data_IF_533186527904
#
_entry.id   IF_533186527904
#
_cell.length_a   1.000
_cell.length_b   1.000
_cell.length_c   1.000
_cell.angle_alpha   90.00
_cell.angle_beta   90.00
_cell.angle_gamma   90.00
#
_symmetry.space_group_name_H-M   'P 1'
#
loop_
_entity.id
_entity.type
_entity.pdbx_description
1 polymer ?
#
# COMPACT_ATOMS: atom_id res chain seq x y z
N UNK A 1 -2.58 2.68 17.08
CA UNK A 1 -2.87 1.77 16.34
C UNK A 1 -3.07 2.23 15.45
N UNK A 2 -1.74 1.76 14.36
CA UNK A 2 -1.19 2.26 12.92
C UNK A 2 -2.49 1.51 11.88
N UNK A 3 -3.63 2.75 11.83
CA UNK A 3 -4.06 2.11 10.54
C UNK A 3 -3.23 2.65 9.52
N UNK A 4 -2.48 1.62 8.37
CA UNK A 4 -1.52 1.95 7.33
C UNK A 4 -2.54 2.82 6.25
N UNK A 5 -3.17 2.94 6.25
CA UNK A 5 -4.21 4.19 5.08
C UNK A 5 -4.17 5.83 5.41
N UNK A 6 -3.43 6.23 4.80
CA UNK A 6 -3.67 7.71 4.46
C UNK A 6 -4.45 7.79 3.03
N UNK A 7 -5.59 8.31 3.34
CA UNK A 7 -6.33 8.68 2.75
C UNK A 7 -6.78 10.41 3.14
N UNK A 8 -6.25 10.94 2.22
CA UNK A 8 -6.17 12.12 2.49
C UNK A 8 -7.59 12.81 1.38
N UNK A 9 -8.88 13.50 1.53
CA UNK A 9 -9.89 13.70 1.26
C UNK A 9 -9.48 15.19 1.93
N UNK A 10 -9.41 16.28 0.94
CA UNK A 10 -9.60 17.76 1.24
C UNK A 10 -10.36 18.38 0.80
N UNK A 11 -11.70 18.51 1.52
CA UNK A 11 -12.96 18.77 1.61
C UNK A 11 -12.48 20.77 1.75
N UNK A 12 -12.48 21.15 0.53
CA UNK A 12 -12.16 22.67 0.89
C UNK A 12 -13.58 23.45 1.36
N UNK A 13 -14.56 22.91 2.26
CA UNK A 13 -15.68 23.59 3.17
C UNK A 13 -15.47 24.03 3.67
N UNK A 14 -15.46 25.85 4.69
CA UNK A 14 -15.22 26.19 5.93
C UNK A 14 -15.80 25.48 6.87
N UNK A 15 -16.65 24.41 6.90
CA UNK A 15 -17.46 24.01 8.24
C UNK A 15 -17.40 22.50 8.20
N UNK A 16 -16.84 21.99 7.41
CA UNK A 16 -16.98 20.04 7.59
C UNK A 16 -15.42 19.83 7.76
N UNK A 17 -15.33 19.50 9.16
CA UNK A 17 -14.60 18.28 9.72
C UNK A 17 -13.94 17.33 8.66
N UNK A 18 -12.76 16.43 9.31
CA UNK A 18 -12.29 15.71 8.52
C UNK A 18 -13.28 14.11 8.85
N UNK A 19 -13.11 13.27 8.03
CA UNK A 19 -14.03 11.82 7.84
C UNK A 19 -12.66 10.76 7.87
N UNK A 20 -12.99 9.87 8.72
CA UNK A 20 -12.46 8.57 8.50
C UNK A 20 -12.64 7.88 7.34
N UNK A 21 -12.04 6.38 7.26
CA UNK A 21 -11.90 6.26 5.66
C UNK A 21 -12.88 5.30 5.29
N UNK A 22 -13.88 4.46 6.58
CA UNK A 22 -15.17 3.62 5.62
C UNK A 22 -16.05 4.57 5.16
N UNK A 23 -16.39 5.72 6.01
CA UNK A 23 -16.95 6.63 6.11
C UNK A 23 -17.52 7.60 4.81
N UNK A 24 -16.07 7.56 3.86
CA UNK A 24 -16.51 8.36 2.44
C UNK A 24 -17.56 7.62 1.27
N UNK A 25 -17.55 6.43 1.90
CA UNK A 25 -18.55 5.75 0.48
C UNK A 25 -20.07 5.84 1.27
N UNK A 26 -20.43 6.28 2.50
CA UNK A 26 -21.59 6.20 3.21
C UNK A 26 -21.61 8.03 3.15
N UNK A 27 -21.13 8.95 3.10
CA UNK A 27 -21.27 10.63 3.40
C UNK A 27 -22.44 10.62 2.44
N UNK A 28 -23.38 11.53 2.83
CA UNK A 28 -24.63 11.95 1.90
C UNK A 28 -24.34 13.25 1.10
N UNK A 29 -23.79 12.53 0.00
CA UNK A 29 -23.21 13.37 -1.14
C UNK A 29 -24.86 13.62 -2.12
N UNK A 30 -24.70 15.39 -2.19
CA UNK A 30 -26.03 15.25 -3.14
C UNK A 30 -25.73 15.94 -4.42
N UNK A 31 -24.50 16.16 -4.75
CA UNK A 31 -23.83 16.78 -6.03
C UNK A 31 -23.76 15.78 -6.89
N UNK A 32 -24.68 15.85 -8.30
CA UNK A 32 -24.88 14.86 -9.04
C UNK A 32 -23.37 14.24 -9.69
N UNK A 33 -22.16 15.53 -9.57
CA UNK A 33 -20.76 15.06 -10.19
C UNK A 33 -20.34 14.30 -9.19
N UNK A 34 -20.38 13.98 -7.85
CA UNK A 34 -19.58 13.07 -7.25
C UNK A 34 -20.22 11.88 -7.07
N UNK A 35 -21.50 11.65 -7.76
CA UNK A 35 -21.71 10.56 -8.34
C UNK A 35 -20.52 9.81 -9.07
N UNK A 36 -20.46 10.36 -9.82
CA UNK A 36 -19.45 10.30 -11.12
C UNK A 36 -18.16 9.75 -10.44
N UNK A 37 -17.62 10.72 -9.59
CA UNK A 37 -16.50 10.43 -8.76
C UNK A 37 -16.15 9.01 -7.71
N UNK A 38 -17.47 8.83 -7.55
CA UNK A 38 -17.68 7.74 -6.76
C UNK A 38 -17.85 6.23 -7.43
N UNK A 39 -18.32 6.59 -8.96
CA UNK A 39 -18.53 5.17 -9.71
C UNK A 39 -16.67 4.94 -10.27
N UNK A 40 -16.45 5.98 -10.26
CA UNK A 40 -14.91 6.11 -10.61
C UNK A 40 -14.00 5.38 -9.52
N UNK A 41 -13.89 5.94 -8.73
CA UNK A 41 -13.51 5.22 -7.38
C UNK A 41 -13.42 4.03 -6.96
N UNK A 42 -14.80 3.41 -7.43
CA UNK A 42 -14.89 1.90 -7.33
C UNK A 42 -14.35 0.93 -8.35
N UNK A 43 -13.70 1.55 -9.18
CA UNK A 43 -12.83 0.96 -10.11
C UNK A 43 -10.94 0.68 -9.83
N UNK A 44 -10.97 1.61 -8.33
CA UNK A 44 -9.72 1.13 -7.94
C UNK A 44 -9.68 -0.04 -6.84
N UNK A 45 -8.66 -0.64 -7.51
CA UNK A 45 -8.63 -2.23 -7.09
C UNK A 45 -7.28 -2.36 -6.30
N UNK A 46 -7.46 -2.54 -4.74
CA UNK A 46 -6.52 -2.72 -3.65
C UNK A 46 -6.47 -3.90 -3.40
N UNK A 47 -5.04 -4.60 -2.99
CA UNK A 47 -4.43 -5.92 -2.52
C UNK A 47 -5.10 -6.04 -1.03
N UNK A 48 -5.49 -7.42 -0.61
CA UNK A 48 -5.57 -7.63 1.21
C UNK A 48 -4.22 -8.12 1.18
N UNK A 49 -3.59 -7.90 2.58
CA UNK A 49 -1.98 -8.35 2.86
C UNK A 49 -2.67 -8.30 4.49
N UNK A 50 -1.73 -9.90 5.12
CA UNK A 50 -1.83 -9.76 6.52
C UNK A 50 -0.39 -9.47 7.03
N UNK A 51 -0.37 -8.92 7.95
CA UNK A 51 0.97 -8.50 8.90
C UNK A 51 1.21 -8.99 10.05
N UNK A 52 2.08 -10.08 10.44
CA UNK A 52 2.28 -10.86 11.28
C UNK A 52 3.48 -10.59 11.72
N UNK A 53 3.32 -9.77 13.14
CA UNK A 53 4.37 -9.56 13.92
C UNK A 53 4.67 -10.93 15.09
N UNK A 54 5.96 -10.71 14.73
CA UNK A 54 6.19 -12.62 16.51
C UNK A 54 7.71 -11.76 16.66
N UNK A 55 7.72 -12.15 17.98
CA UNK A 55 8.82 -11.89 18.86
C UNK A 55 9.14 -13.48 19.25
N UNK A 56 10.63 -13.54 19.03
CA UNK A 56 10.98 -14.92 19.76
C UNK A 56 12.28 -14.49 20.46
N UNK A 57 12.39 -15.48 21.37
CA UNK A 57 13.27 -15.58 22.82
C UNK A 57 14.67 -15.90 21.82
N UNK A 58 15.17 -16.35 21.12
CA UNK A 58 16.57 -17.21 19.89
C UNK A 58 15.93 -15.94 18.41
N UNK A 59 17.38 -15.84 17.65
CA UNK A 59 17.27 -15.58 16.71
C UNK A 59 16.69 -16.29 15.60
N UNK A 60 16.47 -16.46 14.19
CA UNK A 60 15.38 -16.85 13.40
C UNK A 60 16.71 -17.76 12.76
N UNK A 61 17.21 -19.10 12.15
CA UNK A 61 18.00 -19.47 12.04
C UNK A 61 18.42 -18.96 10.65
N UNK A 62 19.98 -18.97 10.14
CA UNK A 62 20.04 -18.55 9.00
C UNK A 62 19.62 -19.55 8.09
N UNK A 63 19.11 -19.39 6.95
CA UNK A 63 18.73 -20.59 5.54
C UNK A 63 20.11 -20.76 5.31
N UNK A 64 19.66 -21.83 4.86
CA UNK A 64 20.97 -22.83 4.53
C UNK A 64 22.11 -22.51 3.85
N UNK A 65 22.07 -21.48 2.92
CA UNK A 65 23.08 -20.97 1.96
C UNK A 65 23.07 -19.54 2.33
N UNK A 66 23.22 -19.39 3.28
CA UNK A 66 23.51 -17.77 3.40
C UNK A 66 24.52 -17.63 4.20
N UNK A 67 25.89 -16.60 3.65
CA UNK A 67 27.06 -16.32 3.97
C UNK A 67 26.54 -15.69 5.44
N UNK A 68 27.64 -15.80 6.11
CA UNK A 68 27.99 -15.10 7.24
C UNK A 68 27.43 -13.99 7.70
N UNK A 69 26.51 -13.10 7.51
CA UNK A 69 25.81 -11.70 7.52
C UNK A 69 25.11 -12.37 8.28
N UNK A 70 24.29 -11.78 9.13
CA UNK A 70 23.34 -11.28 10.14
C UNK A 70 21.71 -11.53 9.17
N UNK A 71 20.85 -12.05 9.13
CA UNK A 71 19.96 -12.53 8.33
C UNK A 71 19.22 -11.43 9.09
N UNK A 72 18.81 -10.07 8.50
CA UNK A 72 17.74 -9.15 8.53
C UNK A 72 16.75 -9.00 8.08
N UNK A 73 16.01 -9.68 6.82
CA UNK A 73 15.36 -9.76 5.76
C UNK A 73 15.09 -10.54 4.66
N UNK A 74 14.07 -10.61 4.08
CA UNK A 74 14.08 -11.35 2.63
C UNK A 74 12.97 -10.64 1.74
N UNK A 75 13.02 -10.87 0.80
CA UNK A 75 11.87 -11.06 -0.39
C UNK A 75 11.29 -12.66 -0.60
N UNK A 76 10.75 -13.32 -0.13
CA UNK A 76 10.24 -15.03 -0.42
C UNK A 76 9.46 -15.17 -1.49
N UNK A 77 10.30 -15.74 -2.53
CA UNK A 77 9.84 -16.58 -3.60
C UNK A 77 9.18 -17.84 -3.45
N UNK A 78 8.17 -18.15 -3.85
CA UNK A 78 7.60 -19.93 -3.98
C UNK A 78 6.86 -19.95 -2.76
N UNK A 79 6.78 -19.35 -1.81
CA UNK A 79 6.13 -19.67 -0.50
C UNK A 79 4.71 -18.55 -1.02
N UNK A 80 3.54 -18.93 -1.13
CA UNK A 80 2.28 -18.61 -0.84
C UNK A 80 1.81 -17.69 0.18
N UNK A 81 1.94 -18.27 1.22
CA UNK A 81 1.66 -17.50 2.68
C UNK A 81 2.38 -16.46 3.37
N UNK A 82 3.92 -15.82 2.75
CA UNK A 82 4.85 -15.25 2.95
C UNK A 82 5.43 -14.09 1.75
N UNK A 83 5.38 -13.15 1.53
CA UNK A 83 5.95 -12.38 0.60
C UNK A 83 7.47 -11.85 1.09
N UNK A 84 7.04 -11.25 2.33
CA UNK A 84 8.35 -10.44 2.71
C UNK A 84 8.67 -10.85 4.21
N UNK A 85 9.44 -10.79 4.89
CA UNK A 85 10.30 -10.71 6.11
C UNK A 85 10.88 -9.99 6.52
N UNK A 86 11.18 -9.14 7.88
CA UNK A 86 11.95 -8.55 7.96
C UNK A 86 12.40 -8.16 9.85
N UNK A 87 13.49 -7.84 10.19
CA UNK A 87 14.14 -7.67 11.21
C UNK A 87 14.03 -6.36 12.05
N UNK A 88 12.93 -6.39 13.05
CA UNK A 88 12.75 -5.00 13.35
C UNK A 88 13.53 -4.67 14.37
N UNK A 89 14.21 -5.58 14.85
CA UNK A 89 15.66 -4.90 15.94
C UNK A 89 16.36 -4.55 15.27
N UNK A 90 16.43 -4.63 14.07
CA UNK A 90 17.71 -4.31 12.99
C UNK A 90 17.87 -2.97 12.39
N UNK A 91 16.45 -2.47 12.53
CA UNK A 91 16.30 -1.40 11.62
C UNK A 91 16.75 -0.16 12.24
N UNK A 92 16.86 0.15 13.42
CA UNK A 92 17.48 1.20 14.25
C UNK A 92 18.73 1.10 14.63
N UNK A 93 20.03 2.04 14.12
CA UNK A 93 21.66 2.18 14.61
C UNK A 93 21.51 1.67 16.26
N UNK A 94 20.45 1.81 17.34
CA UNK A 94 20.61 1.78 18.49
C UNK A 94 20.22 0.87 19.30
N UNK A 95 19.52 -0.38 18.32
CA UNK A 95 19.05 -1.68 18.95
C UNK A 95 19.87 -2.26 19.83
N UNK A 96 19.70 -2.35 21.23
CA UNK A 96 20.53 -2.77 21.88
C UNK A 96 20.19 -4.50 22.12
N UNK A 97 21.71 -5.30 21.69
CA UNK A 97 21.31 -6.79 21.24
C UNK A 97 20.78 -7.45 22.15
N UNK A 98 20.21 -6.94 23.54
CA UNK A 98 19.67 -8.03 24.80
C UNK A 98 18.39 -8.10 24.49
N UNK A 99 17.75 -7.35 23.57
CA UNK A 99 16.25 -7.69 23.44
C UNK A 99 15.67 -9.06 22.68
N UNK A 100 14.51 -8.70 22.65
CA UNK A 100 13.78 -9.95 21.95
C UNK A 100 14.11 -9.74 20.32
N UNK A 101 14.08 -11.12 19.66
CA UNK A 101 13.95 -10.67 18.36
C UNK A 101 12.69 -10.84 17.47
N UNK A 102 12.35 -9.50 17.40
CA UNK A 102 11.30 -8.74 16.89
C UNK A 102 11.08 -8.94 15.21
N UNK A 103 10.30 -10.24 14.78
CA UNK A 103 10.16 -9.82 13.02
C UNK A 103 8.96 -9.21 12.75
N UNK A 104 8.48 -8.78 11.47
CA UNK A 104 7.37 -8.52 10.72
C UNK A 104 7.55 -9.18 9.61
N UNK A 105 6.04 -10.55 9.63
CA UNK A 105 6.04 -10.98 8.30
C UNK A 105 4.79 -10.55 7.63
N UNK A 106 5.07 -10.45 6.25
CA UNK A 106 4.15 -9.99 4.93
C UNK A 106 3.16 -11.12 4.42
N UNK A 107 2.35 -11.31 4.05
CA UNK A 107 1.52 -11.97 3.26
C UNK A 107 1.47 -12.04 1.63
N UNK A 108 1.64 -12.92 0.74
CA UNK A 108 1.39 -12.26 -0.17
C UNK A 108 -0.23 -11.56 -0.73
N UNK A 109 -0.74 -11.39 -2.02
CA UNK A 109 -1.56 -10.38 -2.13
C UNK A 109 -2.76 -11.17 -2.34
N UNK A 110 -2.22 -12.55 -3.03
CA UNK A 110 -3.34 -13.76 -3.43
C UNK A 110 -3.53 -14.74 -1.88
N UNK A 111 -2.87 -14.93 -1.10
CA UNK A 111 -3.08 -15.53 0.39
C UNK A 111 -4.14 -14.38 1.05
N UNK A 112 -3.85 -13.13 1.22
CA UNK A 112 -4.57 -12.33 1.77
C UNK A 112 -5.91 -12.40 1.27
N UNK A 113 -6.28 -11.74 0.06
CA UNK A 113 -7.29 -12.48 -0.91
C UNK A 113 -8.61 -13.43 -0.71
N UNK A 114 -7.42 -14.67 -0.57
CA UNK A 114 -8.25 -15.96 0.02
C UNK A 114 -8.56 -16.03 1.23
N UNK A 115 -7.79 -15.43 1.63
CA UNK A 115 -8.06 -15.30 3.69
C UNK A 115 -8.82 -14.19 4.09
N UNK A 116 -9.60 -12.96 3.23
CA UNK A 116 -10.06 -11.39 3.72
C UNK A 116 -11.45 -12.23 4.64
N UNK A 117 -11.71 -11.27 5.65
CA UNK A 117 -12.33 -11.28 6.71
C UNK A 117 -12.66 -9.80 6.93
N UNK A 118 -13.82 -9.47 7.80
CA UNK A 118 -13.90 -7.65 7.91
C UNK A 118 -12.92 -7.63 9.41
N UNK A 119 -12.35 -6.75 8.24
CA UNK A 119 -10.55 -5.88 9.26
C UNK A 119 -11.25 -5.60 10.68
N UNK A 120 -12.46 -4.76 10.82
CA UNK A 120 -12.92 -4.60 12.06
C UNK A 120 -13.11 -5.89 13.43
N UNK A 121 -13.47 -6.84 12.41
CA UNK A 121 -13.88 -7.93 13.14
C UNK A 121 -13.02 -9.48 13.01
N UNK A 122 -12.09 -9.56 13.14
CA UNK A 122 -11.29 -11.34 12.34
C UNK A 122 -11.69 -12.06 13.16
N UNK A 123 -12.11 -13.19 12.95
CA UNK A 123 -12.94 -14.03 13.64
C UNK A 123 -11.22 -15.05 14.19
N UNK A 124 -11.27 -14.77 15.50
CA UNK A 124 -10.29 -15.64 16.61
C UNK A 124 -9.78 -17.05 15.50
N UNK A 125 -10.47 -17.62 15.40
CA UNK A 125 -10.30 -19.10 14.84
C UNK A 125 -9.68 -18.78 13.18
N UNK A 126 -10.07 -17.86 12.54
CA UNK A 126 -9.52 -16.97 11.53
C UNK A 126 -7.76 -16.58 11.07
N UNK A 127 -7.80 -15.88 12.72
CA UNK A 127 -6.41 -15.27 13.03
C UNK A 127 -5.17 -16.53 13.63
N UNK A 128 -5.80 -17.38 14.22
CA UNK A 128 -5.40 -18.49 14.45
C UNK A 128 -4.90 -19.33 13.58
N UNK A 129 -5.49 -19.56 12.32
CA UNK A 129 -5.63 -20.38 11.32
C UNK A 129 -4.68 -19.84 10.24
N UNK A 130 -4.27 -18.41 10.53
CA UNK A 130 -3.51 -17.76 9.50
C UNK A 130 -2.23 -17.10 9.87
N UNK A 131 -2.07 -16.93 11.34
CA UNK A 131 -1.16 -16.89 12.00
C UNK A 131 -0.46 -18.35 11.69
N UNK A 132 -0.92 -19.48 11.98
CA UNK A 132 0.03 -20.81 11.72
C UNK A 132 0.42 -21.05 10.06
N UNK A 133 -0.39 -20.48 9.73
CA UNK A 133 -0.15 -20.76 7.77
C UNK A 133 0.93 -19.86 7.79
N UNK A 134 1.33 -18.23 7.67
CA UNK A 134 2.17 -17.87 8.10
C UNK A 134 3.86 -18.02 8.73
N UNK A 135 3.56 -18.96 9.99
CA UNK A 135 4.81 -19.49 10.83
C UNK A 135 5.20 -20.75 9.60
N UNK A 136 4.25 -21.05 9.06
CA UNK A 136 4.61 -22.85 8.18
C UNK A 136 5.31 -22.02 7.17
N UNK A 137 4.67 -20.39 6.45
CA UNK A 137 5.43 -20.26 5.37
C UNK A 137 6.99 -19.45 5.78
N UNK A 138 7.30 -19.16 6.75
CA UNK A 138 8.19 -18.63 7.36
C UNK A 138 9.17 -20.04 7.44
N UNK A 139 8.93 -21.04 8.22
CA UNK A 139 9.90 -22.38 8.05
C UNK A 139 9.93 -22.97 6.66
N UNK A 140 9.06 -22.95 5.36
CA UNK A 140 9.17 -22.94 4.40
C UNK A 140 10.09 -21.89 3.51
N UNK A 141 10.34 -20.75 3.79
CA UNK A 141 11.30 -19.78 3.26
C UNK A 141 12.68 -19.59 3.93
N UNK A 142 12.80 -20.28 5.06
CA UNK A 142 13.79 -20.78 5.56
C UNK A 142 14.51 -21.87 5.04
N UNK A 143 13.58 -23.08 4.44
CA UNK A 143 13.63 -24.63 4.14
C UNK A 143 14.00 -25.40 5.62
N UNK A 144 13.07 -24.94 6.85
CA UNK A 144 13.08 -25.54 7.74
C UNK A 144 12.17 -26.55 7.71
N UNK A 145 12.12 -28.07 8.17
CA UNK A 145 11.22 -29.03 8.50
C UNK A 145 9.77 -28.06 9.23
N UNK A 146 8.81 -28.76 8.95
CA UNK A 146 7.37 -28.32 9.56
C UNK A 146 7.51 -28.37 10.63
N UNK A 147 6.90 -27.42 12.05
CA UNK A 147 7.12 -27.58 12.81
C UNK A 147 8.25 -27.56 14.12
N UNK A 148 9.30 -26.87 13.29
CA UNK A 148 10.47 -26.83 13.89
C UNK A 148 11.52 -25.52 14.32
N UNK A 149 10.37 -24.41 13.69
CA UNK A 149 10.77 -23.33 14.35
C UNK A 149 10.14 -23.12 15.56
N UNK A 150 10.82 -22.42 16.52
CA UNK A 150 10.23 -22.18 17.76
C UNK A 150 9.44 -21.58 17.77
N UNK A 151 8.09 -21.50 18.76
CA UNK A 151 7.14 -20.84 18.41
C UNK A 151 7.78 -19.42 19.16
N UNK A 152 7.23 -18.41 18.82
CA UNK A 152 6.85 -16.84 19.14
C UNK A 152 6.50 -17.12 20.48
N UNK A 153 6.96 -16.04 21.56
CA UNK A 153 6.42 -15.72 22.63
C UNK A 153 5.19 -14.80 22.84
N UNK A 154 5.16 -14.00 21.37
CA UNK A 154 4.49 -12.79 21.33
C UNK A 154 4.15 -12.45 20.02
N UNK A 155 3.04 -13.43 19.60
CA UNK A 155 2.48 -12.49 18.22
C UNK A 155 1.34 -11.50 17.96
N UNK A 156 1.44 -10.37 17.18
CA UNK A 156 0.34 -9.35 16.80
C UNK A 156 -0.13 -9.79 15.17
N UNK A 157 -1.33 -10.47 14.75
CA UNK A 157 -2.07 -10.41 13.44
C UNK A 157 -2.76 -9.13 13.05
N UNK A 158 -3.01 -8.67 11.80
CA UNK A 158 -3.39 -7.73 11.10
C UNK A 158 -3.76 -7.82 9.81
N UNK A 159 -4.97 -7.58 9.25
CA UNK A 159 -5.55 -7.81 8.09
C UNK A 159 -5.34 -5.89 7.63
N UNK A 160 -4.57 -6.04 6.75
CA UNK A 160 -4.89 -4.89 5.48
C UNK A 160 -5.69 -5.32 4.53
N UNK A 161 -7.34 -4.77 4.74
CA UNK A 161 -7.73 -5.18 3.35
C UNK A 161 -7.90 -4.43 1.91
N UNK A 162 -7.15 -2.90 2.09
CA UNK A 162 -6.75 -2.44 1.14
C UNK A 162 -5.33 -1.71 2.03
N UNK A 163 -4.28 -2.59 1.29
CA UNK A 163 -2.96 -2.44 1.72
C UNK A 163 -2.46 -1.46 0.30
N UNK A 164 -2.07 -2.39 -0.65
CA UNK A 164 -1.37 -1.69 -1.91
C UNK A 164 -2.47 -1.64 -3.03
N UNK A 165 -2.04 -0.56 -3.67
CA UNK A 165 -3.27 -0.58 -5.16
C UNK A 165 -2.73 -1.77 -6.37
N UNK A 166 -3.23 -2.08 -6.86
CA UNK A 166 -3.08 -3.16 -8.15
C UNK A 166 -3.61 -2.39 -9.25
N UNK A 167 -4.18 -1.51 -9.49
CA UNK A 167 -4.52 -0.31 -10.86
C UNK A 167 -4.05 1.37 -10.21
N UNK A 168 -3.56 2.21 -11.21
CA UNK A 168 -3.58 3.49 -10.58
C UNK A 168 -4.02 4.35 -11.64
N UNK A 169 -4.84 5.68 -12.18
CA UNK A 169 -5.13 6.26 -12.94
C UNK A 169 -3.94 7.30 -13.81
N UNK A 170 -2.39 7.33 -12.79
CA UNK A 170 -1.15 7.20 -13.59
C UNK A 170 -1.43 9.22 -13.20
N UNK A 171 -1.91 9.71 -12.23
CA UNK A 171 -1.64 11.14 -11.96
C UNK A 171 -1.93 11.62 -10.84
N UNK A 172 -0.99 12.48 -10.28
CA UNK A 172 -0.22 13.10 -8.75
C UNK A 172 -1.35 13.39 -8.08
N UNK A 173 -2.52 13.82 -8.21
CA UNK A 173 -3.83 14.41 -7.66
C UNK A 173 -5.43 14.22 -8.66
N UNK A 174 -6.28 14.35 -8.00
CA UNK A 174 -7.81 14.28 -8.70
C UNK A 174 -8.55 15.60 -7.88
N UNK A 175 -8.61 16.95 -8.77
CA UNK A 175 -9.89 17.59 -8.25
C UNK A 175 -10.85 18.29 -9.02
N UNK A 176 -12.21 18.18 -8.63
CA UNK A 176 -13.13 18.50 -8.78
C UNK A 176 -13.32 19.79 -8.57
N UNK A 177 -13.77 20.83 -9.26
CA UNK A 177 -13.71 22.40 -9.12
C UNK A 177 -15.25 22.38 -8.69
N UNK A 178 -16.01 21.89 -9.12
CA UNK A 178 -17.43 22.45 -8.86
C UNK A 178 -17.51 21.45 -7.88
N UNK A 179 -17.51 20.51 -7.05
CA UNK A 179 -17.45 19.59 -6.08
C UNK A 179 -16.22 20.35 -4.96
N UNK A 180 -15.25 21.42 -5.53
CA UNK A 180 -14.26 21.74 -4.49
C UNK A 180 -13.67 20.50 -3.16
N UNK A 181 -13.60 19.73 -3.71
CA UNK A 181 -12.94 18.57 -3.39
C UNK A 181 -11.25 18.02 -4.04
N UNK A 182 -10.88 17.62 -3.46
CA UNK A 182 -9.42 17.08 -3.82
C UNK A 182 -9.03 15.68 -3.48
N UNK A 183 -8.37 15.03 -4.30
CA UNK A 183 -7.94 13.65 -3.44
C UNK A 183 -6.47 13.63 -3.69
N UNK A 184 -5.67 12.74 -3.04
CA UNK A 184 -4.17 12.45 -3.09
C UNK A 184 -3.93 11.15 -2.38
N UNK A 185 -2.90 10.49 -2.51
CA UNK A 185 -2.64 9.23 -2.20
C UNK A 185 -1.52 8.69 -3.12
N UNK A 186 -0.95 7.67 -2.27
CA UNK A 186 -0.15 6.54 -3.44
C UNK A 186 -0.72 6.01 -4.11
N UNK A 187 -1.66 5.57 -4.24
CA UNK A 187 -2.91 4.71 -5.20
C UNK A 187 -2.90 5.64 -6.42
N UNK A 188 -2.61 7.33 -6.50
CA UNK A 188 -2.90 7.97 -7.40
C UNK A 188 -1.50 7.44 -8.55
N UNK A 189 -0.09 7.26 -8.15
CA UNK A 189 1.00 7.02 -9.19
C UNK A 189 1.07 5.75 -8.52
N UNK A 190 1.32 5.08 -8.09
CA UNK A 190 1.39 3.72 -7.25
C UNK A 190 1.74 3.56 -5.79
N UNK A 191 2.75 2.45 -5.09
CA UNK A 191 2.23 1.94 -3.73
C UNK A 191 3.53 2.42 -3.10
N UNK A 192 4.38 3.52 -3.02
CA UNK A 192 5.21 3.92 -2.29
C UNK A 192 5.16 5.22 -1.18
N UNK A 193 6.00 5.24 -0.50
CA UNK A 193 5.67 6.79 0.32
C UNK A 193 5.69 7.86 -0.17
N UNK A 194 6.87 7.36 -1.54
CA UNK A 194 7.26 8.96 -1.99
C UNK A 194 5.82 9.13 -3.09
N UNK A 195 5.44 8.10 -3.58
CA UNK A 195 4.38 8.55 -4.61
C UNK A 195 3.12 9.05 -3.96
N UNK A 196 2.41 8.98 -2.24
CA UNK A 196 1.80 9.74 -1.28
C UNK A 196 2.16 10.60 -1.39
N UNK A 197 3.69 11.03 -0.60
CA UNK A 197 4.08 12.69 -0.40
C UNK A 197 3.57 13.66 -1.80
N UNK A 198 4.39 13.12 -2.85
CA UNK A 198 4.03 13.78 -4.25
C UNK A 198 3.02 13.67 -4.52
N UNK A 199 1.75 13.16 -4.42
CA UNK A 199 0.61 13.39 -4.42
C UNK A 199 -0.29 14.48 -2.98
N UNK A 200 0.46 14.00 -2.23
CA UNK A 200 -0.18 15.15 -1.38
C UNK A 200 0.49 16.73 -1.68
N UNK A 201 1.76 16.64 -1.73
CA UNK A 201 2.73 17.85 -2.47
C UNK A 201 1.50 18.44 -3.99
N UNK A 202 1.47 17.80 -4.96
CA UNK A 202 0.40 18.32 -5.90
C UNK A 202 -0.72 18.61 -5.58
N UNK A 203 -1.98 17.80 -4.96
CA UNK A 203 -3.19 18.79 -4.36
C UNK A 203 -2.61 19.94 -3.66
N UNK A 204 -1.49 19.94 -2.76
CA UNK A 204 -1.21 20.99 -1.75
C UNK A 204 -0.82 22.38 -2.39
N UNK A 205 0.23 21.99 -3.89
CA UNK A 205 0.78 23.09 -4.41
C UNK A 205 -0.54 23.66 -5.62
N UNK A 206 -1.34 22.71 -5.74
CA UNK A 206 -2.59 22.82 -6.30
C UNK A 206 -3.82 24.15 -5.65
N UNK A 207 -3.38 24.09 -4.11
CA UNK A 207 -3.78 24.97 -3.44
C UNK A 207 -3.83 26.36 -2.50
N UNK A 208 -1.95 26.34 -2.43
CA UNK A 208 -1.73 26.79 -1.21
C UNK A 208 -0.74 28.08 -2.50
N UNK A 209 -1.26 29.71 -2.12
CA UNK A 209 -0.09 30.46 -2.78
C UNK A 209 0.91 30.83 -1.39
N UNK A 210 2.25 31.04 -1.98
CA UNK A 210 3.23 31.94 -1.67
C UNK A 210 4.76 31.64 -2.92
N UNK A 211 5.36 32.25 -3.39
CA UNK A 211 6.14 32.91 -3.92
C UNK A 211 6.34 33.47 -5.28
N UNK A 212 7.02 35.02 -5.40
CA UNK A 212 7.07 35.42 -7.12
C UNK A 212 8.41 34.83 -7.52
N UNK A 213 8.94 33.95 -8.22
CA UNK A 213 9.37 33.87 -9.89
C UNK A 213 9.88 32.61 -9.94
N UNK A 214 9.88 32.66 -11.24
CA UNK A 214 10.46 31.25 -12.05
C UNK A 214 10.03 30.02 -11.67
N UNK A 215 8.61 29.71 -12.01
CA UNK A 215 8.61 28.51 -12.92
C UNK A 215 6.60 28.29 -13.28
N UNK A 216 6.61 28.66 -14.77
CA UNK A 216 5.42 28.86 -14.70
C UNK A 216 4.61 27.66 -15.43
N UNK A 217 4.15 26.87 -14.21
CA UNK A 217 3.53 25.54 -14.77
C UNK A 217 2.47 25.42 -13.39
N UNK A 218 1.36 25.83 -13.70
CA UNK A 218 0.14 25.22 -13.13
C UNK A 218 -0.36 25.40 -11.37
N UNK A 219 -1.43 26.42 -11.10
CA UNK A 219 -1.76 26.55 -9.95
C UNK A 219 -3.01 26.54 -9.95
N UNK A 220 -3.80 26.20 -10.13
CA UNK A 220 -5.54 25.98 -10.78
C UNK A 220 -6.51 26.53 -9.74
N UNK A 221 -6.37 25.74 -8.14
CA UNK A 221 -7.65 25.70 -6.92
C UNK A 221 -7.85 27.22 -6.66
N UNK A 222 -6.53 27.59 -6.08
CA UNK A 222 -6.10 29.26 -5.70
C UNK A 222 -6.94 29.69 -6.92
N UNK A 223 -6.36 29.82 -8.21
CA UNK A 223 -6.73 31.07 -9.51
C UNK A 223 -8.43 30.49 -9.29
N UNK A 224 -9.04 29.41 -8.97
CA UNK A 224 -9.96 29.15 -9.06
C UNK A 224 -10.82 30.12 -8.35
N UNK A 225 -10.48 29.98 -6.90
CA UNK A 225 -11.45 30.28 -5.66
C UNK A 225 -10.99 32.15 -5.76
N UNK A 226 -9.55 32.77 -6.84
CA UNK A 226 -9.67 33.83 -6.95
C UNK A 226 -10.43 34.51 -7.65
N UNK A 227 -10.80 33.67 -8.66
CA UNK A 227 -11.94 34.09 -10.09
C UNK A 227 -13.47 33.99 -9.66
N UNK A 228 -13.56 33.85 -8.27
CA UNK A 228 -14.91 33.46 -7.62
C UNK A 228 -15.64 32.33 -8.54
N UNK A 229 -14.32 31.31 -8.60
CA UNK A 229 -15.17 30.17 -9.30
C UNK A 229 -15.40 30.06 -10.53
N UNK A 230 -14.64 31.23 -11.39
CA UNK A 230 -15.49 31.66 -13.18
C UNK A 230 -14.82 30.21 -13.43
N UNK A 231 -15.08 29.84 -15.10
CA UNK A 231 -14.61 28.11 -15.99
C UNK A 231 -13.79 27.72 -14.95
N UNK A 232 -14.91 26.47 -14.17
CA UNK A 232 -14.69 25.62 -13.42
C UNK A 232 -14.36 24.42 -13.98
N UNK A 233 -14.39 24.19 -15.22
CA UNK A 233 -13.74 23.42 -16.35
C UNK A 233 -12.53 23.31 -16.44
N UNK A 234 -11.04 24.45 -16.53
CA UNK A 234 -10.19 24.85 -16.70
C UNK A 234 -9.34 23.69 -15.77
N UNK A 235 -9.81 24.02 -14.50
CA UNK A 235 -9.14 23.67 -12.97
C UNK A 235 -9.52 22.42 -12.57
N UNK A 236 -10.59 21.32 -13.52
CA UNK A 236 -10.50 19.94 -12.97
C UNK A 236 -9.48 19.55 -13.67
N UNK A 237 -8.40 18.08 -12.84
CA UNK A 237 -7.67 17.51 -12.95
C UNK A 237 -7.64 16.55 -13.12
N UNK A 238 -7.83 14.95 -13.51
CA UNK A 238 -7.65 13.69 -13.35
C UNK A 238 -9.23 13.11 -13.25
N UNK A 239 -10.18 14.14 -13.59
CA UNK A 239 -11.04 13.74 -13.79
C UNK A 239 -12.27 12.59 -14.99
N UNK A 240 -10.90 12.47 -15.36
CA UNK A 240 -10.90 11.51 -17.08
C UNK A 240 -9.99 10.46 -17.31
N UNK A 241 -9.03 10.26 -16.64
CA UNK A 241 -8.09 9.26 -16.18
C UNK A 241 -8.43 8.15 -16.37
N UNK A 242 -8.15 6.68 -16.98
CA UNK A 242 -8.52 5.46 -16.96
C UNK A 242 -7.86 4.63 -16.48
N UNK A 243 -7.75 3.86 -15.09
CA UNK A 243 -7.22 2.80 -14.30
C UNK A 243 -6.10 2.14 -15.07
N UNK A 244 -4.88 2.18 -14.99
CA UNK A 244 -3.84 1.21 -15.94
C UNK A 244 -3.60 0.06 -15.03
N UNK A 245 -3.46 -1.38 -14.67
CA UNK A 245 -3.21 -1.97 -14.02
C UNK A 245 -1.57 -1.97 -13.83
N UNK A 246 -0.98 -1.91 -12.24
CA UNK A 246 0.28 -2.02 -11.80
C UNK A 246 1.11 -3.18 -11.45
N UNK A 247 2.39 -3.56 -12.00
CA UNK A 247 2.90 -4.45 -11.66
C UNK A 247 3.62 -4.44 -10.26
N UNK A 248 3.65 -5.63 -10.13
CA UNK A 248 3.84 -5.53 -8.14
C UNK A 248 3.13 -5.38 -7.33
N UNK A 249 2.28 -6.45 -6.92
CA UNK A 249 1.12 -6.50 -6.07
C UNK A 249 1.50 -6.66 -4.62
N UNK A 250 2.52 -7.31 -4.45
CA UNK A 250 2.62 -7.86 -3.59
C UNK A 250 4.17 -7.35 -2.20
N UNK A 251 4.07 -7.32 -0.94
CA UNK A 251 4.96 -6.21 -0.18
C UNK A 251 6.01 -6.89 -0.76
N UNK A 252 7.25 -5.91 -1.22
CA UNK A 252 8.95 -6.55 -1.54
C UNK A 252 8.95 -6.74 -2.81
N UNK A 253 7.59 -6.51 -3.49
CA UNK A 253 8.00 -6.67 -5.24
C UNK A 253 8.32 -5.16 -5.81
N UNK A 254 9.14 -4.88 -5.91
CA UNK A 254 9.98 -3.58 -6.39
C UNK A 254 9.85 -3.53 -7.84
N UNK A 255 9.13 -2.84 -8.68
CA UNK A 255 9.38 -2.31 -10.06
C UNK A 255 10.98 -2.67 -10.37
N UNK A 256 11.27 -2.93 -11.45
CA UNK A 256 12.64 -3.67 -11.97
C UNK A 256 13.57 -4.34 -11.10
N UNK A 257 13.44 -4.92 -9.85
CA UNK A 257 14.56 -6.12 -9.26
C UNK A 257 14.15 -7.59 -10.12
N UNK A 258 13.31 -7.71 -11.58
CA UNK A 258 13.01 -8.75 -12.28
C UNK A 258 14.78 -9.06 -12.27
N UNK A 259 15.52 -9.92 -12.04
CA UNK A 259 16.35 -10.77 -12.43
C UNK A 259 15.65 -11.31 -14.57
N UNK A 260 16.37 -11.31 -15.41
CA UNK A 260 16.07 -11.20 -16.44
C UNK A 260 16.12 -12.32 -16.96
N UNK A 261 16.03 -13.55 -16.22
CA UNK A 261 15.64 -14.72 -16.69
C UNK A 261 13.78 -14.99 -17.00
N UNK A 262 13.08 -14.23 -16.91
CA UNK A 262 12.02 -14.31 -17.14
C UNK A 262 11.82 -13.98 -18.69
N UNK A 263 12.59 -13.48 -19.47
CA UNK A 263 12.43 -13.07 -20.41
C UNK A 263 12.81 -14.01 -21.46
N UNK A 264 13.75 -14.83 -21.24
CA UNK A 264 14.16 -16.11 -21.65
C UNK A 264 13.25 -17.46 -22.15
N UNK A 265 12.14 -17.73 -20.78
CA UNK A 265 11.40 -18.73 -21.12
C UNK A 265 10.21 -18.50 -22.17
N UNK A 266 9.61 -17.41 -22.05
CA UNK A 266 8.60 -17.05 -23.20
C UNK A 266 9.01 -16.73 -24.94
N UNK A 267 10.42 -16.64 -24.87
CA UNK A 267 11.06 -16.67 -26.37
C UNK A 267 11.09 -18.04 -26.76
N UNK A 268 11.60 -18.93 -26.00
CA UNK A 268 11.97 -20.45 -26.64
C UNK A 268 10.91 -21.80 -26.52
N UNK A 269 9.21 -21.12 -26.27
CA UNK A 269 8.32 -21.34 -27.09
C UNK A 269 7.67 -21.38 -28.32
N UNK A 270 7.81 -20.47 -28.80
CA UNK A 270 7.90 -20.13 -29.81
C UNK A 270 8.26 -20.10 -31.22
N UNK A 271 9.14 -20.64 -31.30
CA UNK A 271 10.40 -21.04 -32.35
C UNK A 271 10.46 -22.68 -32.21
N UNK A 272 9.43 -23.57 -32.03
CA UNK A 272 9.34 -24.83 -32.87
C UNK A 272 8.04 -25.18 -33.88
N UNK A 273 8.30 -25.15 -34.76
CA UNK A 273 7.52 -25.85 -35.70
C UNK A 273 7.97 -25.92 -37.15
#
# INVERSE_FOLDING_TARGET
MVKAQTWMMCCVDPSSSLFPPLEIASLHWKSPLFFRERERMSRLELSSIWALLAAFEDPLPNPANAVTFPFEGAFVKGVDSVSWMANNAKKLLCSQNTGPHCWTFFSTATFGKRNKVPQENIPTATAERVKEAMLEGVENALGLSKSSLKRPFYTRLQLWGAALPTNTPGIPCIFDPHGRAGICGDWLLGSSLEAAAISGIALANHASSFYPSFYSFILLIADYFQSGGARPDEFAVGLHNEFQPLIGHDIGQFPGLESEEQTVMAQSIQLST
#
